data_IF_149468700598
#
_entry.id   IF_149468700598
#
_cell.length_a   1.000
_cell.length_b   1.000
_cell.length_c   1.000
_cell.angle_alpha   90.00
_cell.angle_beta   90.00
_cell.angle_gamma   90.00
#
_symmetry.space_group_name_H-M   'P 1'
#
loop_
_entity.id
_entity.type
_entity.pdbx_description
1 polymer ?
#
# COMPACT_ATOMS: atom_id res chain seq x y z
N UNK A 1 4.48 -12.87 10.12
CA UNK A 1 3.96 -11.51 10.89
C UNK A 1 4.20 -10.47 10.27
N UNK A 2 2.50 -9.32 10.00
CA UNK A 2 3.18 -8.62 8.78
C UNK A 2 3.14 -7.12 10.10
N UNK A 3 3.94 -6.48 9.25
CA UNK A 3 4.40 -5.20 10.51
C UNK A 3 3.16 -4.64 10.38
N UNK A 4 3.26 -3.72 11.81
CA UNK A 4 2.73 -2.43 11.24
C UNK A 4 3.08 -0.96 10.35
N UNK A 5 2.05 -0.46 9.85
CA UNK A 5 2.44 0.72 9.19
C UNK A 5 2.86 1.74 9.56
N UNK A 6 2.72 1.93 10.71
CA UNK A 6 3.45 2.83 11.57
C UNK A 6 4.85 3.08 12.34
N UNK A 7 5.00 1.29 12.16
CA UNK A 7 6.97 0.82 12.39
C UNK A 7 7.35 1.12 11.09
N UNK A 8 6.78 0.41 10.12
CA UNK A 8 7.53 -0.04 9.23
C UNK A 8 7.85 1.61 7.94
N UNK A 9 6.66 2.11 8.04
CA UNK A 9 6.86 3.45 7.04
C UNK A 9 5.79 4.63 8.20
N UNK A 10 6.68 5.06 9.50
CA UNK A 10 6.28 5.94 9.92
C UNK A 10 6.11 7.49 9.46
N UNK A 11 6.65 7.58 8.68
CA UNK A 11 6.76 8.87 7.74
C UNK A 11 5.43 9.01 6.91
N UNK A 12 4.76 7.56 6.59
CA UNK A 12 3.80 7.78 5.52
C UNK A 12 2.49 7.39 6.62
N UNK A 13 2.54 6.98 7.71
CA UNK A 13 1.32 6.67 8.55
C UNK A 13 0.88 8.10 9.39
N UNK A 14 1.87 8.98 9.38
CA UNK A 14 1.86 10.11 9.80
C UNK A 14 1.38 11.30 8.77
N UNK A 15 2.01 11.21 7.22
CA UNK A 15 1.25 11.72 6.17
C UNK A 15 -0.38 11.21 6.56
N UNK A 16 -0.51 9.84 5.88
CA UNK A 16 -1.66 9.84 6.14
C UNK A 16 -2.81 9.97 7.14
N UNK A 17 -2.38 9.95 8.62
CA UNK A 17 -3.55 10.56 9.40
C UNK A 17 -3.55 11.94 9.29
N UNK A 18 -2.63 13.14 9.02
CA UNK A 18 -2.32 14.07 8.62
C UNK A 18 -3.98 14.54 7.73
N UNK A 19 -3.54 14.14 6.75
CA UNK A 19 -4.43 14.59 5.25
C UNK A 19 -6.18 13.92 5.64
N UNK A 20 -6.05 12.65 6.28
CA UNK A 20 -7.30 12.43 7.12
C UNK A 20 -8.02 13.03 7.90
N UNK A 21 -7.28 13.59 8.51
CA UNK A 21 -8.22 14.85 9.63
C UNK A 21 -8.16 15.94 9.09
N UNK A 22 -7.08 16.06 7.88
CA UNK A 22 -7.21 17.81 7.02
C UNK A 22 -8.67 17.91 6.66
N UNK A 23 -9.00 16.18 5.64
CA UNK A 23 -10.41 16.21 4.99
C UNK A 23 -11.41 15.82 5.80
N UNK A 24 -11.51 15.94 7.42
CA UNK A 24 -12.56 15.52 8.06
C UNK A 24 -13.13 13.66 8.16
N UNK A 25 -11.95 12.85 7.67
CA UNK A 25 -12.10 11.75 7.75
C UNK A 25 -11.56 11.40 9.13
N UNK A 26 -11.96 11.30 10.09
CA UNK A 26 -11.11 11.69 11.01
C UNK A 26 -11.39 10.23 11.78
N UNK A 27 -12.55 9.42 11.52
CA UNK A 27 -12.59 7.81 11.74
C UNK A 27 -11.84 7.38 11.38
N UNK A 28 -11.37 7.38 9.49
CA UNK A 28 -10.16 6.38 9.14
C UNK A 28 -9.05 6.93 9.79
N UNK A 29 -8.91 7.75 9.96
CA UNK A 29 -7.65 8.24 10.78
C UNK A 29 -7.33 7.51 11.89
N UNK A 30 -8.10 7.23 12.63
CA UNK A 30 -8.14 6.48 13.97
C UNK A 30 -8.04 5.04 13.86
N UNK A 31 -7.62 4.41 12.23
CA UNK A 31 -7.31 3.21 11.56
C UNK A 31 -5.57 3.21 11.50
N UNK A 32 -5.42 4.09 11.10
CA UNK A 32 -3.71 4.15 10.95
C UNK A 32 -3.16 3.40 11.86
N UNK A 33 -2.71 3.74 13.29
CA UNK A 33 -1.58 2.99 14.25
C UNK A 33 -2.26 1.69 14.04
N UNK A 34 -3.30 0.79 13.62
CA UNK A 34 -3.62 -0.53 13.58
C UNK A 34 -3.31 -1.05 11.80
N UNK A 35 -3.05 -0.26 11.14
CA UNK A 35 -3.21 -0.75 10.07
C UNK A 35 -1.67 -1.92 10.08
N UNK A 36 -1.87 -2.81 9.30
CA UNK A 36 -0.85 -3.82 9.27
C UNK A 36 -0.47 -4.26 7.42
N UNK A 37 1.04 -4.11 7.10
CA UNK A 37 1.30 -4.51 5.97
C UNK A 37 1.36 -5.83 5.36
N UNK A 38 0.38 -6.28 4.59
CA UNK A 38 -0.31 -8.00 4.27
C UNK A 38 0.90 -8.19 3.28
N UNK A 39 1.04 -7.27 1.73
CA UNK A 39 1.38 -6.93 1.07
C UNK A 39 1.51 -5.55 0.31
N UNK A 40 2.69 -6.09 -1.32
CA UNK A 40 2.38 -4.78 -2.32
C UNK A 40 2.17 -5.51 -3.29
N UNK A 41 1.75 -4.21 -4.01
CA UNK A 41 1.00 -4.40 -5.31
C UNK A 41 2.52 -4.83 -6.46
N UNK A 42 2.11 -6.25 -7.21
CA UNK A 42 3.38 -6.78 -8.02
C UNK A 42 2.92 -6.33 -9.72
N UNK A 43 2.78 -5.32 -9.83
CA UNK A 43 1.97 -5.21 -11.34
C UNK A 43 3.62 -4.50 -12.61
N UNK A 44 4.55 -4.67 -11.00
CA UNK A 44 5.89 -4.53 -12.14
C UNK A 44 6.28 -2.68 -12.20
N UNK A 45 5.11 -1.69 -12.25
CA UNK A 45 5.25 -0.53 -12.79
C UNK A 45 5.99 -0.09 -11.50
N UNK A 46 7.34 0.91 -12.61
CA UNK A 46 8.07 1.53 -11.47
C UNK A 46 7.52 3.27 -10.81
N UNK A 47 6.83 3.49 -10.94
CA UNK A 47 5.38 4.42 -10.23
C UNK A 47 4.71 4.24 -9.15
N UNK A 48 4.78 2.47 -9.09
CA UNK A 48 3.74 2.18 -8.07
C UNK A 48 4.24 1.44 -7.02
N UNK A 49 3.64 1.91 -5.85
CA UNK A 49 4.51 2.06 -4.53
C UNK A 49 3.08 1.46 -3.80
N UNK A 50 2.08 0.92 -4.25
CA UNK A 50 0.63 0.44 -3.51
C UNK A 50 0.67 -0.73 -2.71
N UNK A 51 0.32 -0.44 -1.68
CA UNK A 51 0.34 -1.66 -0.16
C UNK A 51 -0.79 -2.13 -0.10
N UNK A 52 -1.34 -3.29 0.36
CA UNK A 52 -2.30 -4.06 0.81
C UNK A 52 -2.37 -4.56 2.69
N UNK A 53 -3.76 -3.43 2.71
CA UNK A 53 -3.48 -3.63 4.48
C UNK A 53 -4.69 -5.01 4.90
N UNK A 54 -4.96 -5.36 3.63
CA UNK A 54 -5.97 -6.43 3.51
C UNK A 54 -5.57 -7.67 2.76
N UNK A 55 -5.80 -8.91 3.00
CA UNK A 55 -5.65 -9.53 2.13
C UNK A 55 -6.20 -9.39 0.37
N UNK A 56 -5.69 -9.01 -0.85
CA UNK A 56 -5.76 -8.80 -1.81
C UNK A 56 -7.18 -9.77 -2.59
N UNK A 57 -7.76 -8.81 -2.71
CA UNK A 57 -9.08 -10.01 -3.58
C UNK A 57 -8.77 -10.73 -4.74
N UNK A 58 -9.71 -11.53 -5.15
CA UNK A 58 -9.59 -12.54 -6.35
C UNK A 58 -10.62 -11.12 -7.08
N UNK A 59 -9.89 -10.45 -8.07
CA UNK A 59 -11.22 -9.32 -8.98
C UNK A 59 -11.50 -8.36 -8.03
N UNK A 60 -12.46 -7.91 -8.29
CA UNK A 60 -12.85 -6.64 -7.79
C UNK A 60 -13.63 -6.72 -6.11
N UNK A 61 -13.35 -5.84 -5.74
CA UNK A 61 -13.74 -5.37 -4.16
C UNK A 61 -15.14 -5.42 -3.47
N UNK A 62 -15.99 -5.77 -4.55
CA UNK A 62 -17.41 -5.76 -4.37
C UNK A 62 -18.14 -4.92 -4.13
N UNK A 63 -19.31 -4.67 -3.61
CA UNK A 63 -20.51 -3.63 -3.34
C UNK A 63 -20.07 -2.42 -1.91
N UNK A 64 -19.58 -2.67 -0.92
CA UNK A 64 -19.20 -2.03 0.01
C UNK A 64 -17.45 -1.41 -0.57
N UNK A 65 -17.39 -1.34 -1.21
CA UNK A 65 -16.28 -0.95 -1.82
C UNK A 65 -15.76 0.97 -1.97
N UNK A 66 -15.62 1.60 -1.74
CA UNK A 66 -15.08 3.09 -1.52
C UNK A 66 -13.80 3.27 -1.74
N UNK A 67 -13.45 4.55 -2.58
CA UNK A 67 -12.27 5.03 -3.39
C UNK A 67 -12.07 6.10 -2.42
N UNK A 68 -10.82 6.35 -1.51
CA UNK A 68 -10.95 8.18 -1.28
C UNK A 68 -9.20 8.78 -1.55
N UNK A 69 -9.29 9.60 -2.90
CA UNK A 69 -7.86 10.55 -3.06
C UNK A 69 -8.19 11.07 -1.94
N UNK A 70 -6.58 11.64 -1.16
CA UNK A 70 -6.33 12.24 -0.73
C UNK A 70 -5.55 13.30 -1.45
N UNK A 71 -5.03 14.55 -0.75
CA UNK A 71 -3.96 15.34 -1.35
C UNK A 71 -2.79 15.90 -0.34
N UNK A 72 -2.23 14.57 -0.89
CA UNK A 72 -0.51 15.14 -0.34
C UNK A 72 0.06 15.78 -1.33
N UNK A 73 1.12 16.17 -0.95
CA UNK A 73 2.05 17.73 -1.52
C UNK A 73 2.77 16.82 -2.71
N UNK A 74 2.79 15.81 -2.61
CA UNK A 74 3.44 14.95 -3.87
C UNK A 74 3.02 13.39 -3.60
N UNK A 75 3.09 13.08 -5.50
CA UNK A 75 2.82 12.09 -5.92
C UNK A 75 0.87 11.96 -5.34
N UNK A 76 0.44 10.60 -5.82
CA UNK A 76 -0.57 10.40 -5.33
C UNK A 76 -1.12 9.11 -4.06
N UNK A 77 -2.24 9.68 -3.48
CA UNK A 77 -2.10 8.11 -2.44
C UNK A 77 -4.34 8.52 -2.37
N UNK A 78 -3.94 7.12 -2.53
CA UNK A 78 -5.71 6.99 -2.50
C UNK A 78 -6.10 5.47 -1.91
N UNK A 79 -6.64 5.75 -1.13
CA UNK A 79 -7.69 4.89 0.09
C UNK A 79 -8.59 3.68 -0.41
N UNK A 80 -8.80 2.36 -1.00
CA UNK A 80 -9.44 1.66 -1.09
C UNK A 80 -10.13 1.34 0.75
N UNK A 81 -11.30 1.16 0.78
CA UNK A 81 -12.38 1.19 1.69
C UNK A 81 -13.07 -0.19 1.69
N UNK A 82 -13.36 -0.96 2.15
CA UNK A 82 -14.06 -2.04 2.38
C UNK A 82 -14.99 -2.03 3.65
N UNK A 83 -16.42 -1.89 3.64
CA UNK A 83 -16.78 -1.82 4.18
C UNK A 83 -16.52 -0.80 5.93
N UNK A 84 -16.45 0.56 5.41
CA UNK A 84 -15.52 1.39 6.76
C UNK A 84 -14.18 1.33 6.80
N UNK A 85 -13.29 -0.28 6.65
CA UNK A 85 -11.92 -0.30 6.80
C UNK A 85 -11.36 0.01 5.67
N UNK A 86 -9.85 0.27 6.18
CA UNK A 86 -8.80 0.68 5.24
C UNK A 86 -8.05 -0.83 4.14
N UNK A 87 -8.58 -0.86 3.22
CA UNK A 87 -7.77 -2.07 2.68
C UNK A 87 -6.54 -2.21 1.91
N UNK A 88 -6.15 -1.08 1.44
CA UNK A 88 -5.66 -0.82 0.50
C UNK A 88 -5.42 0.91 0.10
N UNK A 89 -3.27 1.12 0.33
CA UNK A 89 -3.26 2.54 -0.12
C UNK A 89 -2.25 2.30 -1.15
N UNK A 90 -3.20 3.19 -2.26
CA UNK A 90 -2.58 3.24 -3.07
C UNK A 90 -1.67 3.97 -3.22
N UNK A 91 -0.17 4.31 -3.83
CA UNK A 91 0.87 5.09 -4.07
C UNK A 91 1.24 5.44 -5.33
N UNK A 92 1.40 6.21 -5.71
CA UNK A 92 1.85 6.46 -7.56
C UNK A 92 2.61 7.76 -7.16
N UNK A 93 3.88 7.74 -7.84
CA UNK A 93 4.56 9.02 -8.19
C UNK A 93 5.32 9.25 -7.20
N UNK A 94 5.53 8.56 -6.22
CA UNK A 94 6.41 8.59 -5.15
C UNK A 94 7.66 7.26 -4.32
N UNK A 95 8.50 8.23 -4.86
CA UNK A 95 9.88 7.56 -5.13
C UNK A 95 10.72 6.86 -3.75
N UNK A 96 10.29 7.83 -2.66
CA UNK A 96 10.91 7.74 -1.43
C UNK A 96 10.02 6.63 -1.09
N UNK A 97 8.76 6.42 -1.23
CA UNK A 97 8.24 5.40 -0.57
C UNK A 97 8.45 3.87 -1.20
N UNK A 98 8.56 4.16 -2.65
CA UNK A 98 8.80 3.35 -4.00
C UNK A 98 9.84 2.34 -3.34
N UNK A 99 11.22 3.08 -3.36
CA UNK A 99 12.35 2.51 -2.91
C UNK A 99 12.35 1.34 -1.38
N UNK A 100 11.80 1.58 -0.27
CA UNK A 100 11.26 1.14 0.74
C UNK A 100 10.35 0.22 1.02
N UNK A 101 9.03 0.25 0.15
CA UNK A 101 8.23 -0.39 -0.17
C UNK A 101 8.76 -2.05 -1.01
N UNK A 102 9.99 -1.64 -1.71
CA UNK A 102 10.35 -2.72 -2.28
C UNK A 102 11.37 -3.85 -1.98
N UNK A 103 11.81 -2.99 -0.51
CA UNK A 103 12.80 -3.31 0.79
C UNK A 103 12.01 -3.84 1.58
N UNK A 104 10.73 -4.05 2.09
CA UNK A 104 9.69 -4.20 2.75
C UNK A 104 9.46 -5.85 2.02
N UNK A 105 9.03 -5.79 1.28
CA UNK A 105 8.48 -6.90 0.27
C UNK A 105 9.56 -7.21 -0.85
N UNK A 106 10.41 -7.93 -0.85
CA UNK A 106 11.54 -7.92 -1.98
C UNK A 106 11.07 -8.84 -2.69
N UNK A 107 11.11 -8.67 -4.51
CA UNK A 107 10.85 -9.45 -5.60
C UNK A 107 10.55 -10.76 -5.36
N UNK A 108 11.25 -11.56 -4.83
CA UNK A 108 10.88 -12.99 -4.72
C UNK A 108 10.52 -13.45 -4.82
N UNK A 109 10.23 -13.22 -4.91
CA UNK A 109 9.70 -13.90 -4.64
C UNK A 109 9.73 -14.98 -5.40
N UNK A 110 10.03 -15.11 -5.62
CA UNK A 110 9.50 -15.38 -6.74
C UNK A 110 9.66 -16.09 -6.93
N UNK A 111 9.42 -15.84 -6.72
CA UNK A 111 9.78 -16.07 -7.93
C UNK A 111 9.63 -16.71 -8.19
N UNK A 112 9.89 -16.73 -8.54
CA UNK A 112 10.04 -16.46 -8.96
C UNK A 112 10.74 -16.94 -9.67
N UNK A 113 11.05 -16.84 -9.49
CA UNK A 113 11.15 -16.71 -10.34
C UNK A 113 12.06 -16.95 -10.94
N UNK A 114 12.29 -16.92 -10.63
CA UNK A 114 13.10 -17.25 -11.60
C UNK A 114 13.20 -17.65 -11.73
N UNK A 115 13.19 -17.60 -11.68
CA UNK A 115 14.30 -17.68 -12.76
C UNK A 115 14.50 -18.48 -13.19
N UNK A 116 14.69 -18.00 -13.18
CA UNK A 116 14.89 -17.93 -13.50
C UNK A 116 15.28 -17.78 -14.13
N UNK A 117 15.56 -17.84 -13.57
CA UNK A 117 16.13 -18.06 -14.72
C UNK A 117 16.35 -18.31 -14.95
N UNK A 118 16.03 -18.24 -15.11
CA UNK A 118 16.96 -18.56 -14.93
C UNK A 118 17.40 -18.53 -15.56
N UNK A 119 17.78 -18.18 -15.37
CA UNK A 119 17.49 -18.34 -16.47
C UNK A 119 17.56 -18.87 -16.22
N UNK A 120 18.09 -18.72 -16.02
CA UNK A 120 17.75 -18.72 -16.80
C UNK A 120 18.34 -19.55 -16.81
N UNK A 121 18.99 -19.17 -16.16
CA UNK A 121 18.86 -19.57 -16.83
C UNK A 121 19.53 -19.92 -17.60
N UNK A 122 19.50 -19.57 -17.41
CA UNK A 122 20.04 -19.80 -18.15
C UNK A 122 20.08 -20.15 -18.44
#
# INVERSE_FOLDING_TARGET
>A
MHPLLLDALPDLADELSTLLNQGGATELATQVPFLRLVDRCRCGDDFCATLYTAPKPNGAYGPNHDSMSLNPSSGHLILDIVDRKIVCIEILFREDLRTRVLQLFPQNSAGKQLPESGDHTL
#
